data_IF_697531081210
#
_entry.id   IF_697531081210
#
_cell.length_a   1.000
_cell.length_b   1.000
_cell.length_c   1.000
_cell.angle_alpha   90.00
_cell.angle_beta   90.00
_cell.angle_gamma   90.00
#
_symmetry.space_group_name_H-M   'P 1'
#
loop_
_entity.id
_entity.type
_entity.pdbx_description
1 polymer ?
#
# COMPACT_ATOMS: atom_id res chain seq x y z
N UNK A 1 7.18 -22.20 0.33
CA UNK A 1 5.65 -21.39 0.02
C UNK A 1 6.33 -21.01 -1.64
N UNK A 2 5.33 -20.89 -2.00
CA UNK A 2 5.53 -19.71 -3.65
C UNK A 2 6.23 -18.48 -3.23
N UNK A 3 6.52 -17.84 -4.55
CA UNK A 3 6.90 -16.46 -4.29
C UNK A 3 5.91 -15.73 -4.23
N UNK A 4 5.38 -14.56 -3.49
CA UNK A 4 4.40 -13.67 -3.73
C UNK A 4 5.57 -12.19 -3.87
N UNK A 5 4.94 -11.31 -5.25
CA UNK A 5 5.07 -10.21 -5.76
C UNK A 5 4.02 -9.99 -5.84
N UNK A 6 3.57 -8.58 -6.19
CA UNK A 6 2.87 -7.56 -6.53
C UNK A 6 3.24 -6.62 -6.98
N UNK A 7 2.36 -5.51 -7.89
CA UNK A 7 2.66 -4.65 -8.95
C UNK A 7 2.59 -3.45 -8.26
N UNK A 8 3.34 -2.36 -8.24
CA UNK A 8 1.95 -0.80 -7.61
C UNK A 8 2.98 -0.24 -8.93
N UNK A 9 1.99 0.58 -10.08
CA UNK A 9 2.26 1.57 -11.14
C UNK A 9 2.11 2.52 -9.86
N UNK A 10 2.86 3.85 -10.29
CA UNK A 10 2.67 4.94 -9.06
C UNK A 10 1.90 5.85 -9.64
N UNK A 11 1.19 6.56 -9.01
CA UNK A 11 -0.53 7.14 -9.11
C UNK A 11 -0.07 8.53 -10.05
N UNK A 12 0.87 8.79 -10.71
CA UNK A 12 1.29 9.88 -11.46
C UNK A 12 2.54 8.83 -12.27
N UNK A 13 2.65 9.68 -13.68
CA UNK A 13 3.43 9.45 -15.09
C UNK A 13 2.84 8.06 -15.82
N UNK A 14 2.01 7.40 -15.75
CA UNK A 14 0.88 6.80 -16.20
C UNK A 14 0.17 6.98 -16.71
N UNK A 15 -0.91 6.77 -18.07
CA UNK A 15 -2.24 6.82 -18.25
C UNK A 15 -2.85 5.45 -18.24
N UNK A 16 -4.07 5.27 -18.69
CA UNK A 16 -5.39 4.48 -17.97
C UNK A 16 -4.19 3.14 -19.05
N UNK A 17 -4.29 3.52 -19.80
CA UNK A 17 -4.08 2.37 -21.34
C UNK A 17 -2.80 1.69 -20.68
N UNK A 18 -1.59 2.24 -20.17
CA UNK A 18 -0.13 2.05 -19.97
C UNK A 18 -0.62 0.88 -18.41
N UNK A 19 -1.35 1.69 -17.54
CA UNK A 19 -1.56 0.69 -16.66
C UNK A 19 -2.43 -0.50 -16.94
N UNK A 20 -3.29 -0.47 -17.67
CA UNK A 20 -3.81 -2.25 -18.36
C UNK A 20 -2.87 -2.71 -18.93
N UNK A 21 -1.66 -2.06 -19.23
CA UNK A 21 -0.86 -2.98 -19.86
C UNK A 21 -0.22 -3.70 -19.02
N UNK A 22 0.35 -2.87 -18.07
CA UNK A 22 1.32 -3.22 -17.04
C UNK A 22 0.41 -4.21 -15.86
N UNK A 23 -0.56 -4.38 -16.16
CA UNK A 23 -1.26 -5.37 -15.33
C UNK A 23 -1.73 -6.80 -16.14
N UNK A 24 -1.47 -6.62 -17.74
CA UNK A 24 -1.07 -7.99 -18.48
C UNK A 24 0.36 -9.02 -18.25
N UNK A 25 0.82 -7.61 -18.16
CA UNK A 25 2.54 -7.93 -18.64
C UNK A 25 2.79 -8.84 -16.86
N UNK A 26 2.32 -8.00 -15.61
CA UNK A 26 2.08 -8.80 -14.08
C UNK A 26 1.68 -9.85 -14.46
N UNK A 27 0.51 -10.21 -14.87
CA UNK A 27 -0.41 -11.82 -15.20
C UNK A 27 0.69 -12.42 -15.74
N UNK A 28 1.06 -12.31 -17.35
CA UNK A 28 1.92 -13.44 -17.60
C UNK A 28 3.01 -13.47 -16.90
N UNK A 29 3.69 -12.61 -16.06
CA UNK A 29 5.03 -12.99 -15.08
C UNK A 29 4.58 -13.68 -13.82
N UNK A 30 3.33 -14.17 -13.44
CA UNK A 30 2.92 -14.44 -12.48
C UNK A 30 2.91 -14.02 -11.47
N UNK A 31 3.20 -12.32 -11.48
CA UNK A 31 2.79 -11.68 -10.16
C UNK A 31 1.34 -12.00 -9.48
N UNK A 32 1.22 -11.98 -8.35
CA UNK A 32 0.15 -12.53 -7.42
C UNK A 32 -0.74 -11.52 -7.53
N UNK A 33 -0.28 -9.71 -7.66
CA UNK A 33 -1.23 -8.81 -7.35
C UNK A 33 -0.96 -7.77 -8.10
N UNK A 34 -1.82 -6.67 -8.56
CA UNK A 34 -1.71 -5.21 -8.78
C UNK A 34 -2.85 -4.53 -7.65
N UNK A 35 -1.69 -3.09 -7.42
CA UNK A 35 -2.04 -2.77 -6.60
C UNK A 35 -2.43 -1.06 -6.90
N UNK A 36 -3.76 -0.37 -6.72
CA UNK A 36 -3.75 0.70 -7.63
C UNK A 36 -3.91 1.76 -6.35
N UNK A 37 -3.08 2.86 -6.68
CA UNK A 37 -2.71 3.85 -5.97
C UNK A 37 -4.10 4.55 -5.94
N UNK A 38 -4.40 5.48 -4.90
CA UNK A 38 -5.55 6.51 -5.08
C UNK A 38 -5.11 7.58 -4.51
N UNK A 39 -4.59 8.70 -4.85
CA UNK A 39 -4.33 10.21 -4.18
C UNK A 39 -5.17 11.42 -5.29
N UNK A 40 -5.17 11.94 -6.08
CA UNK A 40 -5.15 12.66 -7.07
C UNK A 40 -5.71 12.85 -8.63
N UNK A 41 -4.82 11.27 -8.45
CA UNK A 41 -5.10 10.57 -10.02
C UNK A 41 -6.81 9.92 -10.67
N UNK A 42 -6.09 9.04 -10.74
CA UNK A 42 -7.09 7.80 -11.63
C UNK A 42 -7.85 7.26 -10.17
N UNK A 43 -9.23 7.47 -10.22
CA UNK A 43 -10.54 6.70 -9.37
C UNK A 43 -10.19 5.18 -9.28
N UNK A 44 -9.81 4.31 -8.12
CA UNK A 44 -9.39 3.24 -8.19
C UNK A 44 -9.79 2.17 -8.28
N UNK A 45 -11.22 2.09 -7.73
CA UNK A 45 -12.37 0.93 -7.97
C UNK A 45 -12.48 1.00 -9.59
N UNK A 46 -13.13 2.09 -10.26
CA UNK A 46 -13.08 2.14 -11.82
C UNK A 46 -11.94 1.75 -12.92
N UNK A 47 -10.92 1.63 -12.10
CA UNK A 47 -9.84 1.37 -12.81
C UNK A 47 -9.39 -0.05 -12.74
N UNK A 48 -9.49 -0.27 -11.43
CA UNK A 48 -9.18 -2.05 -11.20
C UNK A 48 -10.67 -2.83 -11.98
N UNK A 49 -11.79 -2.24 -12.39
CA UNK A 49 -12.72 -2.88 -13.06
C UNK A 49 -12.16 -3.15 -14.29
N UNK A 50 -11.72 -2.52 -15.02
CA UNK A 50 -11.16 -2.44 -16.53
C UNK A 50 -10.25 -3.12 -16.34
N UNK A 51 -9.50 -3.27 -15.12
CA UNK A 51 -8.04 -4.82 -15.14
C UNK A 51 -8.80 -6.13 -15.00
N UNK A 52 -9.74 -5.96 -14.24
CA UNK A 52 -10.50 -7.03 -13.70
C UNK A 52 -11.20 -7.88 -15.10
N UNK A 53 -11.52 -6.72 -16.39
CA UNK A 53 -11.84 -7.57 -17.35
C UNK A 53 -10.85 -7.82 -18.35
N UNK A 54 -9.65 -7.53 -18.27
CA UNK A 54 -8.37 -7.59 -19.16
C UNK A 54 -7.57 -8.87 -18.51
N UNK A 55 -7.85 -9.39 -17.37
CA UNK A 55 -6.74 -10.63 -16.39
C UNK A 55 -8.13 -11.52 -16.07
N UNK A 56 -7.51 -12.14 -15.52
CA UNK A 56 -7.93 -13.78 -14.97
C UNK A 56 -7.87 -14.33 -13.91
N UNK A 57 -6.00 -13.94 -13.25
CA UNK A 57 -5.73 -14.34 -11.79
C UNK A 57 -5.18 -13.40 -11.17
N UNK A 58 -4.48 -12.63 -11.58
CA UNK A 58 -4.12 -11.76 -10.91
C UNK A 58 -4.96 -10.33 -10.00
N UNK A 59 -4.74 -10.92 -8.69
CA UNK A 59 -5.46 -9.89 -7.67
C UNK A 59 -5.21 -8.57 -7.64
N UNK A 60 -6.57 -8.35 -7.38
CA UNK A 60 -6.78 -6.21 -7.47
C UNK A 60 -6.86 -6.04 -6.28
N UNK A 61 -5.56 -5.16 -6.23
CA UNK A 61 -6.06 -4.50 -4.74
C UNK A 61 -6.07 -2.72 -4.82
N UNK A 62 -6.71 -2.57 -4.04
CA UNK A 62 -6.60 -1.16 -3.36
C UNK A 62 -5.14 -0.43 -2.63
N UNK A 63 -4.61 0.18 -3.13
CA UNK A 63 -3.16 1.23 -2.63
C UNK A 63 -3.11 2.09 -2.04
N UNK A 64 -3.66 2.68 -1.33
CA UNK A 64 -4.58 2.18 -0.44
C UNK A 64 -6.13 3.12 -0.52
N UNK A 65 -7.54 2.27 -0.51
CA UNK A 65 -7.99 2.77 -0.45
C UNK A 65 -8.65 3.73 1.17
N UNK A 66 -8.64 5.42 0.66
CA UNK A 66 -8.72 6.48 1.81
C UNK A 66 -9.91 6.04 2.29
N UNK A 67 -10.19 6.05 3.98
CA UNK A 67 -11.28 6.00 4.53
C UNK A 67 -12.29 7.18 5.13
N UNK A 68 -11.90 8.18 4.42
CA UNK A 68 -12.22 9.56 4.31
C UNK A 68 -12.68 9.72 2.94
N UNK A 69 -12.28 9.26 1.74
CA UNK A 69 -13.16 9.68 0.99
C UNK A 69 -14.73 9.21 0.68
N UNK A 70 -14.98 8.16 0.98
CA UNK A 70 -15.92 7.23 0.66
C UNK A 70 -16.31 6.61 1.85
N UNK A 71 -17.77 6.71 2.28
CA UNK A 71 -18.48 6.23 3.43
C UNK A 71 -17.94 4.72 3.73
N UNK A 72 -18.25 3.71 4.81
CA UNK A 72 -17.84 2.53 5.23
C UNK A 72 -19.24 1.62 4.00
N UNK A 73 -20.12 2.05 4.03
CA UNK A 73 -21.36 1.20 3.05
C UNK A 73 -20.74 1.39 1.66
N UNK A 74 -20.13 2.60 0.91
CA UNK A 74 -19.83 3.18 -0.25
C UNK A 74 -18.72 2.06 -0.42
N UNK A 75 -17.51 1.66 0.74
CA UNK A 75 -16.53 1.07 0.39
C UNK A 75 -16.71 -0.48 0.35
N UNK A 76 -17.94 -0.60 1.13
CA UNK A 76 -18.49 -2.37 1.23
C UNK A 76 -18.97 -2.51 -0.12
N UNK A 77 -19.98 -1.44 -0.61
CA UNK A 77 -20.46 -2.01 -1.95
C UNK A 77 -19.62 -1.87 -3.09
N UNK A 78 -18.80 -0.97 -3.11
CA UNK A 78 -17.68 -1.19 -3.97
C UNK A 78 -16.55 -2.32 -4.06
N UNK A 79 -16.08 -2.51 -3.30
CA UNK A 79 -15.33 -3.89 -2.73
C UNK A 79 -16.05 -4.57 -3.06
N UNK A 80 -17.15 -5.60 -2.68
CA UNK A 80 -18.08 -6.38 -2.94
C UNK A 80 -18.47 -6.40 -4.49
N UNK A 81 -18.82 -5.35 -5.50
CA UNK A 81 -19.39 -5.60 -6.79
C UNK A 81 -17.86 -5.59 -7.34
N UNK A 82 -16.54 -5.09 -7.36
CA UNK A 82 -15.14 -5.36 -7.93
C UNK A 82 -15.16 -6.85 -7.47
N UNK A 83 -14.99 -7.57 -6.53
CA UNK A 83 -15.17 -8.75 -5.92
C UNK A 83 -16.34 -9.75 -6.71
N UNK A 84 -17.13 -9.52 -7.00
CA UNK A 84 -17.93 -10.32 -8.06
C UNK A 84 -17.68 -10.27 -9.65
N UNK A 85 -17.25 -9.03 -10.16
CA UNK A 85 -16.60 -9.03 -11.43
C UNK A 85 -15.84 -9.78 -11.76
N UNK A 86 -14.73 -9.58 -10.55
CA UNK A 86 -13.35 -10.20 -10.62
C UNK A 86 -13.35 -11.96 -10.18
N UNK A 87 -14.45 -12.37 -10.12
CA UNK A 87 -14.36 -13.82 -9.50
C UNK A 87 -13.79 -14.21 -8.67
N UNK A 88 -13.85 -13.14 -7.20
CA UNK A 88 -13.11 -13.20 -6.02
C UNK A 88 -11.57 -13.18 -6.27
N UNK A 89 -11.22 -11.65 -7.12
CA UNK A 89 -9.79 -11.53 -6.68
C UNK A 89 -9.49 -10.20 -6.06
N UNK A 90 -10.33 -9.84 -4.79
CA UNK A 90 -10.03 -8.41 -4.66
C UNK A 90 -9.59 -8.59 -3.23
N UNK A 91 -8.21 -7.76 -3.33
CA UNK A 91 -7.90 -7.14 -1.50
C UNK A 91 -8.35 -5.63 -1.40
N UNK A 92 -8.93 -5.61 -0.21
CA UNK A 92 -9.40 -4.28 -0.09
C UNK A 92 -7.75 -3.98 0.82
N UNK A 93 -6.76 -2.94 0.50
CA UNK A 93 -5.98 -2.44 1.20
C UNK A 93 -6.84 -1.07 1.66
N UNK A 94 -6.40 -0.48 2.64
CA UNK A 94 -7.46 0.25 3.71
C UNK A 94 -6.23 1.63 4.21
N UNK A 95 -6.23 2.66 4.25
CA UNK A 95 -5.51 3.54 5.26
C UNK A 95 -6.55 4.94 5.50
N UNK A 96 -5.64 5.55 6.45
CA UNK A 96 -6.20 7.25 6.74
C UNK A 96 -5.40 8.22 5.31
N UNK A 97 -4.88 8.01 4.77
CA UNK A 97 -3.76 9.01 3.86
C UNK A 97 -3.23 9.85 4.45
N UNK A 98 -2.97 11.31 3.80
CA UNK A 98 -2.38 12.08 4.89
C UNK A 98 -3.27 13.24 5.26
N UNK A 99 -3.12 14.03 6.20
CA UNK A 99 -4.25 14.66 6.73
C UNK A 99 -4.68 16.10 5.22
N UNK A 100 -3.31 16.78 4.50
CA UNK A 100 -3.68 17.78 3.75
C UNK A 100 -4.25 17.23 2.62
N UNK A 101 -4.55 15.76 2.17
CA UNK A 101 -5.18 15.15 1.38
C UNK A 101 -6.60 15.18 1.63
N UNK A 102 -6.92 14.85 2.62
CA UNK A 102 -8.62 14.60 3.46
C UNK A 102 -8.78 15.87 3.70
N UNK A 103 -8.40 16.96 4.02
CA UNK A 103 -8.89 18.26 4.02
C UNK A 103 -9.05 19.03 3.32
N UNK A 104 -7.68 18.98 2.15
CA UNK A 104 -7.96 19.80 1.25
C UNK A 104 -7.80 19.41 -0.09
N UNK A 105 -7.99 18.57 -0.46
CA UNK A 105 -8.50 17.88 -1.69
C UNK A 105 -9.97 17.20 -2.17
N UNK A 106 -10.25 16.62 -0.68
CA UNK A 106 -11.54 16.00 0.12
C UNK A 106 -12.49 17.03 0.52
N UNK A 107 -11.57 17.44 1.33
CA UNK A 107 -12.97 18.90 2.02
C UNK A 107 -13.35 17.70 3.42
N UNK A 108 -12.80 17.26 4.01
CA UNK A 108 -13.10 16.29 4.97
C UNK A 108 -12.56 16.22 6.00
N UNK A 109 -13.10 16.78 7.36
CA UNK A 109 -11.83 16.62 8.46
C UNK A 109 -11.17 15.60 9.29
N UNK A 110 -10.14 15.87 9.44
CA UNK A 110 -8.96 14.85 9.23
C UNK A 110 -9.04 14.19 11.09
N UNK A 111 -10.70 13.47 11.18
CA UNK A 111 -10.55 13.43 12.82
C UNK A 111 -10.75 12.07 13.12
N UNK A 112 -9.87 11.54 14.29
CA UNK A 112 -9.86 10.09 15.01
C UNK A 112 -9.73 8.90 13.67
N UNK A 113 -8.77 9.29 12.80
CA UNK A 113 -8.47 8.42 11.81
C UNK A 113 -8.06 6.93 12.24
N UNK A 114 -7.31 6.46 13.40
CA UNK A 114 -7.81 5.10 13.80
C UNK A 114 -8.84 4.84 14.12
N UNK A 115 -9.60 5.16 14.58
CA UNK A 115 -11.22 5.10 14.89
C UNK A 115 -12.04 4.59 13.94
N UNK A 116 -11.69 5.55 12.79
CA UNK A 116 -12.33 5.34 11.45
C UNK A 116 -11.77 4.23 11.14
N UNK A 117 -10.69 4.05 10.56
CA UNK A 117 -10.33 3.17 10.15
C UNK A 117 -10.90 1.59 10.85
N UNK A 118 -10.62 1.43 11.80
CA UNK A 118 -10.97 0.30 12.46
C UNK A 118 -12.75 -0.16 12.66
N UNK A 119 -13.57 1.35 12.38
CA UNK A 119 -14.59 0.88 12.24
C UNK A 119 -15.21 0.56 10.97
N UNK A 120 -14.79 1.51 10.02
CA UNK A 120 -14.73 1.09 8.74
C UNK A 120 -14.42 -0.39 8.45
N UNK A 121 -13.43 -1.50 8.87
CA UNK A 121 -13.31 -2.73 8.29
C UNK A 121 -14.26 -3.38 9.34
N UNK A 122 -14.56 -3.23 10.56
CA UNK A 122 -15.94 -3.66 11.21
C UNK A 122 -17.13 -3.51 10.33
N UNK A 123 -17.51 -2.45 9.70
CA UNK A 123 -18.75 -2.16 9.03
C UNK A 123 -18.63 -2.95 7.44
N UNK A 124 -17.40 -3.32 6.83
CA UNK A 124 -17.03 -3.72 5.54
C UNK A 124 -17.22 -5.45 6.21
N UNK A 125 -17.07 -6.44 7.07
CA UNK A 125 -16.80 -7.52 7.68
C UNK A 125 -18.12 -7.70 7.52
N UNK A 126 -19.00 -6.96 8.16
CA UNK A 126 -20.36 -7.35 8.63
C UNK A 126 -21.24 -7.16 7.42
N UNK A 127 -21.08 -5.97 6.38
CA UNK A 127 -21.95 -6.07 5.32
C UNK A 127 -21.40 -7.17 4.05
N UNK A 128 -20.54 -7.61 4.06
CA UNK A 128 -19.90 -8.89 3.14
C UNK A 128 -20.63 -10.23 3.72
N UNK A 129 -21.03 -10.33 5.48
CA UNK A 129 -21.50 -11.49 5.70
C UNK A 129 -23.11 -11.63 5.41
N UNK A 130 -23.63 -10.49 4.87
CA UNK A 130 -25.22 -10.24 4.78
C UNK A 130 -25.31 -10.08 6.12
N UNK A 131 -24.79 -9.45 7.10
CA UNK A 131 -25.67 -8.94 8.45
C UNK A 131 -25.95 -7.71 8.45
N UNK A 132 -27.04 -7.32 9.27
CA UNK A 132 -27.12 -5.85 9.21
C UNK A 132 -26.58 -5.50 9.96
N UNK A 133 -26.25 -3.49 10.08
CA UNK A 133 -25.44 -3.30 11.14
C UNK A 133 -26.10 -2.41 12.01
N UNK A 134 -25.56 -2.04 12.93
CA UNK A 134 -25.92 -1.94 14.42
C UNK A 134 -25.15 -0.17 14.71
N UNK A 135 -25.73 0.25 15.50
CA UNK A 135 -25.60 1.70 16.39
C UNK A 135 -24.27 1.13 17.04
N UNK A 136 -24.03 0.17 17.68
CA UNK A 136 -22.62 -0.03 18.56
C UNK A 136 -21.57 -0.12 17.49
N UNK A 137 -21.44 -0.26 16.39
CA UNK A 137 -20.26 -0.58 15.67
C UNK A 137 -19.98 0.52 14.72
N UNK A 138 -20.54 1.70 15.12
CA UNK A 138 -20.18 3.07 14.93
C UNK A 138 -19.87 4.42 16.23
N UNK A 139 -19.12 4.76 16.83
CA UNK A 139 -18.82 5.89 17.16
C UNK A 139 -19.36 7.21 16.94
N UNK A 140 -18.82 7.16 15.11
CA UNK A 140 -18.54 7.90 14.54
C UNK A 140 -19.92 8.85 13.96
N UNK A 141 -20.63 8.02 13.32
CA UNK A 141 -21.62 8.01 12.27
C UNK A 141 -22.87 6.68 13.01
N UNK A 142 -24.30 7.13 13.24
CA UNK A 142 -25.36 6.38 13.38
C UNK A 142 -25.53 6.04 12.09
N UNK A 143 -25.74 4.48 12.63
CA UNK A 143 -25.55 3.28 11.54
C UNK A 143 -27.14 2.32 11.82
N UNK A 144 -27.99 2.29 11.22
CA UNK A 144 -29.19 1.36 11.66
C UNK A 144 -29.89 0.50 10.71
N UNK A 145 -29.72 -1.00 10.91
CA UNK A 145 -30.50 -2.08 10.39
C UNK A 145 -29.86 -2.21 8.53
N UNK A 146 -29.15 -1.31 7.89
CA UNK A 146 -28.98 -1.43 6.81
C UNK A 146 -27.91 -2.40 6.56
N UNK A 147 -28.52 -3.98 5.46
CA UNK A 147 -27.44 -4.58 4.85
C UNK A 147 -27.27 -4.49 3.57
N UNK A 148 -26.30 -4.85 2.79
CA UNK A 148 -26.33 -5.41 1.19
C UNK A 148 -27.65 -5.97 0.87
N UNK A 149 -28.33 -5.31 -0.23
CA UNK A 149 -29.57 -5.63 -1.49
C UNK A 149 -28.17 -7.00 -2.11
N UNK A 150 -27.21 -7.00 -2.64
CA UNK A 150 -26.55 -8.27 -3.15
C UNK A 150 -25.80 -8.95 -2.20
N UNK A 151 -25.72 -10.53 -3.12
CA UNK A 151 -24.98 -11.28 -1.39
C UNK A 151 -23.66 -11.07 -2.13
N UNK A 152 -22.75 -10.73 -1.36
CA UNK A 152 -21.39 -10.86 -2.03
C UNK A 152 -20.68 -12.53 -2.64
N UNK A 153 -19.77 -12.74 -3.09
CA UNK A 153 -19.33 -13.79 -3.87
C UNK A 153 -18.90 -13.96 -2.53
N UNK A 154 -18.15 -13.20 -1.76
CA UNK A 154 -17.22 -13.76 -0.75
C UNK A 154 -17.85 -12.97 0.53
N UNK A 155 -18.23 -13.72 1.86
CA UNK A 155 -18.11 -13.24 2.90
C UNK A 155 -16.99 -12.45 3.59
N UNK A 156 -15.60 -12.94 3.38
CA UNK A 156 -14.30 -12.69 3.91
C UNK A 156 -13.75 -11.94 3.29
N UNK A 157 -13.84 -10.70 2.67
CA UNK A 157 -12.76 -9.98 1.35
C UNK A 157 -11.17 -9.97 2.72
N UNK A 158 -10.35 -10.20 1.96
CA UNK A 158 -9.70 -9.84 2.54
C UNK A 158 -8.74 -8.16 2.40
N UNK A 159 -8.44 -7.85 3.92
CA UNK A 159 -8.25 -6.34 4.27
C UNK A 159 -7.08 -6.30 4.90
N UNK A 160 -6.35 -5.39 4.10
CA UNK A 160 -4.95 -5.09 4.56
C UNK A 160 -5.13 -3.34 4.88
N UNK A 161 -3.98 -3.43 6.08
CA UNK A 161 -3.76 -2.03 6.39
C UNK A 161 -2.58 -1.50 6.36
N UNK A 162 -2.88 0.01 6.14
CA UNK A 162 -1.71 1.05 5.47
C UNK A 162 -1.45 1.43 7.48
N UNK A 163 -0.46 1.55 7.80
CA UNK A 163 -0.12 2.15 9.01
C UNK A 163 1.46 2.64 9.08
N UNK A 164 1.78 3.29 9.68
CA UNK A 164 3.64 3.44 10.37
C UNK A 164 3.60 3.85 11.93
N UNK A 165 2.58 3.84 12.52
CA UNK A 165 2.56 3.83 13.77
C UNK A 165 2.61 2.57 14.69
N UNK A 166 3.36 2.41 15.59
CA UNK A 166 3.14 1.28 16.29
C UNK A 166 1.84 0.15 16.76
N UNK A 167 1.67 1.69 17.87
CA UNK A 167 0.08 1.41 18.54
C UNK A 167 -1.11 1.12 17.13
N UNK A 168 -1.02 1.79 16.33
CA UNK A 168 -1.88 1.55 15.19
C UNK A 168 -1.64 0.13 14.14
N UNK A 169 -0.14 -0.21 13.99
CA UNK A 169 -0.40 -1.80 13.44
C UNK A 169 -0.81 -2.76 14.75
N UNK A 170 -0.72 -2.69 16.04
CA UNK A 170 -0.98 -3.51 17.04
C UNK A 170 -2.65 -3.49 17.02
N UNK A 171 -3.33 -2.61 17.05
CA UNK A 171 -4.67 -2.30 17.35
C UNK A 171 -5.41 -2.98 15.76
N UNK A 172 -4.89 -3.07 14.43
CA UNK A 172 -5.67 -3.16 13.41
C UNK A 172 -5.26 -4.55 12.88
N UNK A 173 -3.71 -4.94 13.30
CA UNK A 173 -3.89 -6.36 12.70
C UNK A 173 -4.65 -7.48 13.51
N UNK A 174 -5.31 -7.18 14.85
CA UNK A 174 -6.16 -7.72 15.19
C UNK A 174 -7.53 -8.20 14.58
N UNK A 175 -7.72 -7.73 13.52
CA UNK A 175 -8.73 -7.29 12.50
C UNK A 175 -8.45 -7.57 11.25
N UNK A 176 -7.58 -7.17 11.05
CA UNK A 176 -7.28 -7.03 9.63
C UNK A 176 -6.50 -8.22 8.89
N UNK A 177 -6.03 -8.41 7.62
CA UNK A 177 -5.35 -9.96 7.46
C UNK A 177 -4.16 -9.69 7.04
N UNK A 178 -3.70 -8.17 6.53
CA UNK A 178 -2.23 -7.43 6.27
C UNK A 178 -2.13 -6.17 6.51
N UNK A 179 -0.24 -6.26 6.37
CA UNK A 179 0.05 -5.16 7.32
C UNK A 179 0.70 -4.74 6.23
N UNK A 180 0.70 -2.97 5.45
CA UNK A 180 1.06 -2.70 4.18
C UNK A 180 1.32 -1.41 4.90
N UNK A 181 3.02 -1.81 4.39
CA UNK A 181 4.19 -0.45 5.24
C UNK A 181 4.48 0.08 3.55
N UNK A 182 5.06 1.42 4.19
CA UNK A 182 5.58 2.13 2.94
C UNK A 182 6.72 2.38 3.31
N UNK A 183 8.22 2.16 2.73
CA UNK A 183 9.38 2.69 3.38
C UNK A 183 10.02 2.45 4.22
N UNK A 184 9.51 1.19 4.75
CA UNK A 184 9.81 0.50 6.15
C UNK A 184 11.22 -0.51 5.39
N UNK A 185 12.61 0.07 6.65
CA UNK A 185 13.66 -0.13 6.48
C UNK A 185 13.81 -1.65 6.46
N UNK A 186 14.68 -1.87 5.53
CA UNK A 186 15.11 -3.75 6.13
C UNK A 186 15.34 -4.02 7.37
N UNK A 187 16.18 -3.32 7.95
CA UNK A 187 16.99 -4.00 9.03
C UNK A 187 15.89 -3.50 10.24
N UNK A 188 14.78 -2.71 10.11
CA UNK A 188 13.71 -2.66 11.07
C UNK A 188 12.48 -3.74 11.17
N UNK A 189 12.50 -4.76 10.47
CA UNK A 189 11.43 -5.71 9.56
C UNK A 189 10.92 -6.25 10.65
N UNK A 190 12.17 -6.86 11.94
CA UNK A 190 11.58 -7.51 13.29
C UNK A 190 11.01 -6.33 14.26
N UNK A 191 10.96 -5.43 14.23
CA UNK A 191 10.13 -4.65 15.00
C UNK A 191 8.76 -4.76 14.50
N UNK A 192 8.33 -4.25 13.30
CA UNK A 192 7.24 -4.80 12.34
C UNK A 192 6.58 -6.24 12.64
N UNK A 193 7.09 -6.84 12.46
CA UNK A 193 6.71 -8.74 12.91
C UNK A 193 6.55 -9.07 14.42
N UNK A 194 7.05 -8.34 15.46
CA UNK A 194 7.09 -8.09 16.20
C UNK A 194 5.40 -7.64 16.95
N UNK A 195 5.04 -6.30 16.37
CA UNK A 195 3.90 -5.32 16.11
C UNK A 195 2.64 -6.69 15.34
N UNK A 196 2.73 -7.24 14.91
CA UNK A 196 1.90 -8.01 13.90
C UNK A 196 1.84 -8.69 15.18
N UNK A 197 2.80 -9.70 15.90
CA UNK A 197 2.71 -10.85 16.67
C UNK A 197 2.06 -10.36 17.99
N UNK A 198 2.31 -9.37 18.91
CA UNK A 198 1.53 -8.65 19.56
C UNK A 198 -0.16 -8.24 19.22
N UNK A 199 0.00 -7.80 18.75
CA UNK A 199 -1.49 -7.30 18.04
C UNK A 199 -2.34 -8.52 17.75
N UNK A 200 -2.14 -9.67 17.05
CA UNK A 200 -2.25 -10.80 16.69
C UNK A 200 -2.52 -11.76 17.86
N UNK A 201 -1.62 -11.72 19.36
CA UNK A 201 -2.03 -12.81 20.34
C UNK A 201 -3.07 -11.60 21.25
N UNK A 202 -3.09 -11.09 20.94
CA UNK A 202 -4.14 -9.81 22.02
C UNK A 202 -5.70 -9.87 21.38
N UNK A 203 -5.44 -10.55 20.34
CA UNK A 203 -6.91 -11.05 19.43
C UNK A 203 -6.97 -12.47 19.52
N UNK A 204 -6.48 -13.25 20.15
CA UNK A 204 -6.03 -14.84 20.06
C UNK A 204 -5.77 -15.38 18.42
N UNK A 205 -5.49 -14.52 17.57
CA UNK A 205 -5.08 -14.92 16.42
C UNK A 205 -3.69 -15.71 16.16
N UNK A 206 -3.32 -16.30 15.02
CA UNK A 206 -1.98 -16.52 14.87
C UNK A 206 -1.28 -15.57 14.23
N UNK A 207 -0.24 -15.17 14.25
CA UNK A 207 0.77 -14.23 13.74
C UNK A 207 0.98 -14.44 12.28
N UNK A 208 0.98 -15.52 11.66
CA UNK A 208 0.96 -16.11 10.15
C UNK A 208 -0.18 -16.34 9.64
N UNK A 209 -0.76 -15.96 10.28
CA UNK A 209 -2.47 -15.57 9.49
C UNK A 209 -2.45 -14.00 9.08
N UNK A 210 -1.48 -13.15 9.26
CA UNK A 210 -1.27 -11.45 9.26
C UNK A 210 -0.08 -11.44 8.16
N UNK A 211 -0.56 -11.33 6.43
CA UNK A 211 0.79 -11.20 5.67
C UNK A 211 1.34 -9.86 5.99
N UNK A 212 2.68 -9.82 6.15
CA UNK A 212 3.70 -8.48 5.90
C UNK A 212 3.85 -7.90 4.21
N UNK A 213 3.41 -7.09 3.49
CA UNK A 213 3.40 -6.59 2.36
C UNK A 213 3.84 -5.32 1.97
N UNK A 214 5.38 -5.08 2.07
CA UNK A 214 5.59 -3.86 2.21
C UNK A 214 5.90 -3.20 0.44
N UNK A 215 5.58 -1.82 0.55
CA UNK A 215 5.46 -1.36 -0.83
C UNK A 215 7.06 -1.15 -0.52
N UNK A 216 7.92 -1.93 -1.87
CA UNK A 216 9.49 -1.63 -1.96
C UNK A 216 9.61 -0.82 -3.69
N UNK A 217 10.84 -0.02 -3.02
CA UNK A 217 11.66 0.71 -4.62
C UNK A 217 12.10 -0.73 -5.09
N UNK A 218 12.59 -0.98 -6.38
CA UNK A 218 13.18 -1.80 -7.27
C UNK A 218 13.55 -1.27 -8.54
N UNK A 219 15.06 -1.34 -8.46
CA UNK A 219 15.53 -0.39 -9.78
C UNK A 219 16.51 -1.52 -10.13
N UNK A 220 16.12 -2.36 -10.81
CA UNK A 220 17.38 -3.54 -11.39
C UNK A 220 18.20 -2.84 -12.77
N UNK A 221 18.73 -2.11 -12.52
CA UNK A 221 20.00 -1.44 -13.05
C UNK A 221 21.40 -1.79 -12.47
N UNK A 222 22.19 -2.00 -13.36
CA UNK A 222 23.71 -2.30 -12.87
C UNK A 222 24.42 -0.73 -12.65
N UNK A 223 24.20 0.52 -13.03
CA UNK A 223 24.48 1.73 -12.39
C UNK A 223 22.98 2.22 -11.09
N UNK A 224 23.66 1.75 -10.11
CA UNK A 224 23.58 1.86 -8.79
C UNK A 224 23.44 3.51 -8.62
N UNK A 225 24.13 4.27 -8.80
CA UNK A 225 23.83 5.84 -8.42
C UNK A 225 22.65 6.19 -9.24
N UNK A 226 22.56 6.30 -10.48
CA UNK A 226 21.25 6.49 -11.42
C UNK A 226 20.14 5.69 -10.95
N UNK A 227 20.02 4.37 -10.26
CA UNK A 227 19.18 3.31 -9.94
C UNK A 227 18.82 4.23 -8.39
N UNK A 228 19.37 5.02 -7.44
CA UNK A 228 19.42 5.59 -6.47
C UNK A 228 18.52 6.93 -6.52
N UNK A 229 19.43 7.41 -7.78
CA UNK A 229 18.56 8.93 -8.17
C UNK A 229 17.08 8.82 -8.31
N UNK A 230 16.50 7.58 -9.37
CA UNK A 230 15.02 7.64 -9.80
C UNK A 230 14.19 7.75 -8.55
N UNK A 231 14.72 7.18 -7.53
CA UNK A 231 14.29 6.93 -5.97
C UNK A 231 14.00 7.94 -5.33
N UNK A 232 14.64 9.28 -5.16
CA UNK A 232 15.15 10.30 -3.99
C UNK A 232 13.95 11.13 -4.88
N UNK A 233 13.29 11.71 -5.63
CA UNK A 233 12.14 12.64 -5.89
C UNK A 233 10.87 12.25 -5.08
N UNK A 234 10.40 10.49 -4.77
CA UNK A 234 9.39 10.26 -4.47
C UNK A 234 9.80 10.36 -2.88
N UNK A 235 10.95 9.88 -2.26
CA UNK A 235 11.47 10.07 -1.16
C UNK A 235 11.63 11.13 -0.14
N UNK A 236 11.31 12.15 -1.54
CA UNK A 236 11.79 13.32 -0.80
C UNK A 236 10.07 14.30 -1.04
N UNK A 237 9.02 13.91 -1.72
CA UNK A 237 8.11 14.34 -1.66
C UNK A 237 7.17 13.45 -0.68
N UNK A 238 7.53 12.13 -0.10
CA UNK A 238 6.87 11.65 0.72
C UNK A 238 7.10 12.37 2.33
N UNK A 239 8.75 12.83 2.29
CA UNK A 239 9.03 13.59 3.89
C UNK A 239 8.55 15.03 3.50
N UNK A 240 8.58 15.21 2.57
CA UNK A 240 8.27 17.27 2.59
C UNK A 240 6.85 17.59 2.33
N UNK A 241 6.20 16.50 1.64
CA UNK A 241 4.75 17.00 1.25
C UNK A 241 3.46 16.20 1.50
N UNK A 242 3.85 15.04 2.02
CA UNK A 242 2.75 13.94 2.71
C UNK A 242 2.57 14.34 4.52
N UNK A 243 2.85 15.24 4.62
CA UNK A 243 2.77 15.66 6.40
C UNK A 243 3.85 14.72 6.79
N UNK A 244 3.85 14.73 7.92
CA UNK A 244 4.73 14.53 9.58
C UNK A 244 4.98 12.80 9.22
N UNK A 245 4.06 12.30 8.86
CA UNK A 245 3.94 10.38 9.24
C UNK A 245 5.58 9.81 8.72
N UNK A 246 5.59 9.95 7.58
CA UNK A 246 7.47 9.86 6.68
C UNK A 246 8.27 10.17 7.69
N UNK A 247 8.32 11.49 7.86
CA UNK A 247 9.33 11.99 8.39
C UNK A 247 9.39 11.05 9.69
N UNK A 248 8.30 11.42 10.97
CA UNK A 248 8.36 11.03 12.03
C UNK A 248 9.31 9.49 12.12
N UNK A 249 8.57 8.57 10.89
CA UNK A 249 9.19 7.44 10.53
C UNK A 249 10.47 7.03 10.25
N UNK A 250 11.43 7.85 9.91
CA UNK A 250 12.34 7.92 9.57
C UNK A 250 13.26 8.73 10.50
N UNK A 251 12.63 9.80 11.25
CA UNK A 251 13.43 10.21 12.53
C UNK A 251 13.74 8.87 13.56
N UNK A 252 13.15 8.07 13.89
CA UNK A 252 12.65 7.04 14.60
C UNK A 252 13.78 5.82 14.34
N UNK A 253 13.87 5.96 12.89
CA UNK A 253 14.23 4.48 12.66
C UNK A 253 16.37 5.55 12.11
N UNK A 254 16.91 6.50 12.97
CA UNK A 254 17.92 7.20 13.08
C UNK A 254 18.25 7.97 11.61
N UNK A 255 17.49 8.21 10.71
CA UNK A 255 17.48 9.60 9.86
C UNK A 255 17.04 10.53 10.24
N UNK A 256 17.34 11.10 11.47
CA UNK A 256 16.12 12.67 11.84
C UNK A 256 17.34 13.66 10.79
N UNK A 257 18.70 13.64 10.98
CA UNK A 257 19.62 14.99 9.94
C UNK A 257 18.98 14.85 8.92
N UNK A 258 18.93 13.89 7.80
CA UNK A 258 18.78 13.25 6.55
C UNK A 258 16.95 13.72 6.56
N UNK A 259 15.88 13.54 7.19
CA UNK A 259 15.07 13.76 7.40
C UNK A 259 14.32 15.26 7.21
N UNK A 260 15.00 15.63 8.56
CA UNK A 260 15.15 17.36 9.07
C UNK A 260 15.55 18.32 7.19
N UNK A 261 16.88 17.65 7.00
CA UNK A 261 17.39 18.81 5.75
C UNK A 261 16.12 18.62 4.61
N UNK A 262 15.68 17.20 4.12
CA UNK A 262 14.68 17.16 3.17
C UNK A 262 13.86 18.07 3.29
N UNK A 263 13.06 18.00 4.22
CA UNK A 263 11.57 17.94 4.60
C UNK A 263 11.98 20.03 4.77
N UNK A 264 12.96 20.65 5.42
CA UNK A 264 13.08 22.03 5.36
C UNK A 264 13.18 22.73 4.19
N UNK A 265 14.39 22.02 3.25
CA UNK A 265 14.26 21.94 1.60
C UNK A 265 12.84 22.33 0.89
N UNK A 266 12.32 20.98 1.37
CA UNK A 266 11.31 20.75 0.54
C UNK A 266 10.20 22.16 0.90
N UNK A 267 9.85 22.59 2.42
CA UNK A 267 8.71 22.84 2.59
C UNK A 267 9.26 24.92 2.03
N UNK A 268 11.14 24.87 2.24
CA UNK A 268 11.17 25.85 1.52
C UNK A 268 11.16 26.52 0.04
N UNK A 269 10.55 25.33 -0.89
CA UNK A 269 10.42 25.46 -2.29
C UNK A 269 11.51 24.88 -2.76
N UNK A 270 12.76 24.89 -2.20
CA UNK A 270 13.79 24.52 -2.91
C UNK A 270 13.89 22.58 -3.21
N UNK A 271 12.94 22.41 -4.10
CA UNK A 271 12.34 20.98 -4.38
C UNK A 271 13.53 20.03 -5.05
N UNK A 272 14.58 20.80 -5.40
CA UNK A 272 15.75 20.21 -6.47
C UNK A 272 16.68 19.93 -5.17
N UNK A 273 17.33 20.73 -4.92
CA UNK A 273 17.62 20.87 -3.52
C UNK A 273 17.60 19.68 -2.35
N UNK A 274 16.08 19.45 -2.18
CA UNK A 274 15.29 18.72 -1.27
C UNK A 274 15.68 17.07 -1.87
N UNK A 275 15.52 16.60 -3.06
CA UNK A 275 16.00 15.51 -3.83
C UNK A 275 17.12 15.37 -3.87
N UNK A 276 18.01 16.33 -3.88
CA UNK A 276 19.47 16.08 -3.99
C UNK A 276 20.34 15.82 -2.50
N UNK A 277 19.25 16.61 -1.47
CA UNK A 277 19.83 16.09 0.08
C UNK A 277 19.20 14.80 0.45
N UNK A 278 18.16 13.45 -0.19
CA UNK A 278 18.04 12.11 0.18
C UNK A 278 19.44 11.69 0.10
N UNK A 279 19.80 10.71 1.44
CA UNK A 279 21.20 10.19 1.28
C UNK A 279 20.65 8.84 0.65
N UNK A 280 22.14 8.40 0.06
CA UNK A 280 22.36 6.71 -0.48
C UNK A 280 21.99 6.08 0.68
N UNK A 281 22.33 6.37 1.80
CA UNK A 281 22.31 5.12 3.26
C UNK A 281 20.33 5.23 3.56
N UNK A 282 19.24 5.90 3.29
CA UNK A 282 18.76 6.12 3.55
C UNK A 282 17.12 5.30 1.89
N UNK A 283 18.20 5.52 0.62
CA UNK A 283 17.85 5.12 -0.44
C UNK A 283 17.56 3.45 -0.25
N UNK A 284 18.80 3.11 0.43
CA UNK A 284 19.54 1.78 0.73
C UNK A 284 18.93 0.70 1.95
N UNK A 285 18.50 1.75 2.39
CA UNK A 285 17.59 0.92 3.75
C UNK A 285 16.06 0.47 3.26
N UNK A 286 15.56 0.89 2.52
CA UNK A 286 14.27 1.35 2.35
C UNK A 286 13.79 0.54 0.59
N UNK A 287 14.97 0.12 -0.13
CA UNK A 287 15.03 0.15 -1.63
C UNK A 287 15.96 -1.03 -1.47
N UNK A 288 15.38 -1.46 -3.25
CA UNK A 288 16.44 -2.31 -3.64
C UNK A 288 17.10 -1.76 -4.89
N UNK A 289 18.40 -1.19 -5.16
CA UNK A 289 19.11 -0.81 -6.45
C UNK A 289 20.15 -1.63 -6.92
N UNK A 290 20.37 -1.97 -7.51
CA UNK A 290 21.84 -2.45 -8.36
C UNK A 290 21.16 -3.44 -9.35
N UNK A 291 22.27 -5.05 -9.84
CA UNK A 291 21.66 -6.00 -10.96
C UNK A 291 20.62 -6.02 -11.10
N UNK A 292 20.04 -6.74 -11.96
CA UNK A 292 18.45 -7.93 -11.90
C UNK A 292 19.31 -8.63 -10.99
N UNK A 293 20.62 -9.39 -10.56
CA UNK A 293 20.92 -10.25 -10.16
C UNK A 293 20.81 -9.65 -8.65
N UNK A 294 21.21 -9.03 -8.49
CA UNK A 294 21.43 -8.46 -7.18
C UNK A 294 20.03 -8.23 -6.46
N UNK A 295 18.94 -7.45 -7.13
CA UNK A 295 17.97 -7.95 -7.09
C UNK A 295 16.83 -8.77 -6.78
N UNK A 296 17.23 -9.74 -7.15
CA UNK A 296 16.47 -10.88 -6.90
C UNK A 296 16.85 -11.45 -5.89
N UNK A 297 18.21 -11.27 -5.15
CA UNK A 297 19.16 -11.87 -4.08
C UNK A 297 17.98 -11.08 -3.13
N UNK A 298 18.75 -9.90 -3.07
CA UNK A 298 17.58 -9.18 -1.67
C UNK A 298 16.13 -9.35 -1.49
N UNK A 299 15.42 -9.49 -2.65
CA UNK A 299 14.34 -9.81 -2.54
C UNK A 299 13.89 -11.26 -2.07
N UNK A 300 14.98 -12.27 -2.32
CA UNK A 300 14.82 -13.43 -1.36
C UNK A 300 15.77 -13.24 -0.03
N UNK A 301 16.20 -11.97 0.54
CA UNK A 301 16.87 -11.59 1.56
C UNK A 301 15.63 -11.20 2.48
N UNK A 302 14.75 -10.20 2.18
CA UNK A 302 13.59 -9.69 2.60
C UNK A 302 12.40 -10.79 2.83
N UNK A 303 12.40 -11.99 1.70
CA UNK A 303 11.31 -12.98 2.37
C UNK A 303 12.08 -13.64 3.27
N UNK A 304 13.24 -14.39 3.26
CA UNK A 304 13.61 -14.92 4.66
C UNK A 304 13.64 -13.98 5.51
N UNK A 305 13.58 -12.59 6.26
CA UNK A 305 13.24 -12.01 6.64
C UNK A 305 11.84 -11.74 7.28
N UNK A 306 11.14 -12.35 6.71
CA UNK A 306 9.44 -12.42 6.73
C UNK A 306 8.86 -11.69 6.05
N UNK A 307 8.85 -10.70 4.71
CA UNK A 307 8.05 -10.85 4.07
C UNK A 307 7.26 -11.80 3.35
N UNK A 308 5.84 -11.32 3.16
CA UNK A 308 4.88 -12.14 2.58
C UNK A 308 5.24 -11.98 1.46
N UNK A 309 4.69 -10.81 1.10
CA UNK A 309 4.10 -10.42 -0.38
C UNK A 309 4.85 -9.06 -0.57
N UNK A 310 5.76 -9.25 -1.40
CA UNK A 310 6.54 -7.84 -1.53
C UNK A 310 5.84 -7.12 -2.92
N UNK A 311 5.17 -6.21 -2.72
CA UNK A 311 5.18 -4.49 -3.24
C UNK A 311 6.01 -4.05 -4.68
N UNK A 312 6.06 -4.62 -5.61
CA UNK A 312 7.38 -3.96 -6.32
C UNK A 312 6.54 -2.76 -7.41
N UNK A 313 7.11 -1.69 -6.35
CA UNK A 313 6.63 -0.13 -6.75
C UNK A 313 7.75 0.42 -8.11
N UNK A 314 6.83 0.52 -9.02
CA UNK A 314 6.88 1.41 -10.34
C UNK A 314 7.25 2.97 -10.56
N UNK A 315 8.65 3.44 -10.52
CA UNK A 315 9.06 4.76 -10.48
C UNK A 315 7.73 5.56 -11.21
N UNK A 316 7.80 6.56 -11.51
CA UNK A 316 6.86 7.59 -12.08
C UNK A 316 7.99 8.21 -13.55
N UNK A 317 6.82 8.07 -14.20
CA UNK A 317 7.57 8.48 -16.11
C UNK A 317 8.56 7.34 -16.39
N UNK A 318 8.57 5.86 -15.95
CA UNK A 318 9.10 5.08 -16.43
C UNK A 318 8.45 4.81 -17.82
N UNK A 319 9.03 4.26 -18.89
CA UNK A 319 8.62 3.94 -20.03
C UNK A 319 8.19 2.76 -20.29
N UNK A 320 6.95 2.43 -21.56
CA UNK A 320 6.50 0.97 -21.19
C UNK A 320 7.42 -0.32 -21.20
N UNK A 321 8.68 0.36 -21.79
CA UNK A 321 9.54 -0.55 -22.08
C UNK A 321 10.52 -1.00 -20.72
N UNK A 322 10.73 0.19 -20.13
CA UNK A 322 11.49 0.13 -18.87
C UNK A 322 10.31 -0.71 -17.86
N UNK A 323 8.87 -0.61 -17.91
CA UNK A 323 7.80 -1.56 -16.72
C UNK A 323 8.55 -2.72 -17.24
N UNK A 324 8.61 -3.25 -18.13
CA UNK A 324 8.08 -4.96 -18.75
C UNK A 324 9.74 -5.17 -18.02
N UNK A 325 10.91 -4.40 -18.58
CA UNK A 325 12.21 -4.92 -17.98
C UNK A 325 12.39 -4.58 -16.99
N UNK A 326 12.06 -3.97 -16.06
CA UNK A 326 12.00 -4.17 -14.49
C UNK A 326 10.95 -5.87 -13.68
N UNK A 327 9.80 -5.64 -13.98
CA UNK A 327 8.61 -6.75 -14.47
C UNK A 327 9.64 -8.28 -14.38
N UNK A 328 10.33 -8.17 -15.63
CA UNK A 328 10.95 -9.09 -16.34
C UNK A 328 12.32 -9.67 -14.95
N UNK A 329 13.09 -8.49 -15.01
CA UNK A 329 14.21 -8.72 -14.10
C UNK A 329 14.11 -8.96 -12.71
N UNK A 330 12.78 -8.66 -11.67
CA UNK A 330 12.41 -9.63 -10.69
C UNK A 330 11.17 -10.52 -10.96
N UNK A 331 11.21 -10.83 -11.61
CA UNK A 331 9.48 -11.81 -12.18
C UNK A 331 9.56 -12.88 -10.77
N UNK A 332 8.46 -13.30 -9.89
CA UNK A 332 8.32 -14.16 -9.10
C UNK A 332 8.81 -15.88 -9.79
N UNK A 333 9.27 -16.79 -9.07
CA UNK A 333 10.10 -17.72 -9.55
C UNK A 333 8.94 -19.21 -9.89
#
# INVERSE_FOLDING_TARGET
MKEKLGVVPFWQGYDRKEVLKIARIAEDLGYESIWIPEAWGYEQFQLLTEIAKETTRIKLATGIANVFSRSAGLLAMSTATLDEISEGRVILGLGTSGKNVVENFHGTPYRKPLTRLRETIGICKTLWRGERLTPEQSTLAELRHFKLAMTPVRADIPIYVASLQPKAVRELVRIADGWVPTFWPYEHFNEGLEWIAEGARDAGRDPSEIELAPFLGVVPIEDVDFARSALKPMISFYIGGMGTYYHDMFCRFGFTENADLVRDLYVAGNKQESIAAVSDDLVDAIAICGSPEHCRERLGEWRANGMGHGLVGLSPGATADSVEFILKAVAPA
#
